data_IF_687831563366
#
_entry.id   IF_687831563366
#
_cell.length_a   1.000
_cell.length_b   1.000
_cell.length_c   1.000
_cell.angle_alpha   90.00
_cell.angle_beta   90.00
_cell.angle_gamma   90.00
#
_symmetry.space_group_name_H-M   'P 1'
#
loop_
_entity.id
_entity.type
_entity.pdbx_description
1 polymer ?
#
# COMPACT_ATOMS: atom_id res chain seq x y z
N UNK A 1 18.18 16.04 66.26
CA UNK A 1 19.37 16.46 64.90
C UNK A 1 18.67 16.19 63.71
N UNK A 2 18.03 17.06 63.07
CA UNK A 2 18.04 18.01 62.44
C UNK A 2 17.95 17.26 60.57
N UNK A 3 16.89 17.41 59.81
CA UNK A 3 17.59 18.11 59.10
C UNK A 3 18.19 17.43 57.52
N UNK A 4 17.90 17.43 55.62
CA UNK A 4 17.07 18.12 54.98
C UNK A 4 17.22 17.19 54.23
N UNK A 5 16.41 17.83 53.16
CA UNK A 5 15.75 17.65 51.71
C UNK A 5 16.38 17.10 50.49
N UNK A 6 15.88 16.33 49.24
CA UNK A 6 15.36 16.96 48.37
C UNK A 6 14.24 16.45 47.79
N UNK A 7 13.28 16.75 46.75
CA UNK A 7 12.20 16.28 45.78
C UNK A 7 12.31 15.78 44.63
N UNK A 8 11.56 14.96 43.78
CA UNK A 8 11.43 14.90 42.32
C UNK A 8 10.16 14.25 42.39
N UNK A 9 9.02 14.89 42.21
CA UNK A 9 7.89 14.87 41.98
C UNK A 9 7.78 14.45 40.79
N UNK A 10 7.56 13.39 40.05
CA UNK A 10 6.82 12.92 38.66
C UNK A 10 5.48 12.44 38.69
N UNK A 11 4.25 12.85 38.20
CA UNK A 11 3.09 12.34 38.15
C UNK A 11 3.21 12.37 36.30
N UNK A 12 3.23 10.51 36.33
CA UNK A 12 2.66 10.12 35.03
C UNK A 12 1.14 9.47 35.43
N UNK A 13 0.19 10.86 34.97
CA UNK A 13 -1.03 10.68 34.57
C UNK A 13 -1.14 9.76 33.30
N UNK A 14 -1.71 8.91 33.02
CA UNK A 14 -2.31 7.02 32.52
C UNK A 14 -2.40 7.79 31.14
N UNK A 15 -1.91 6.70 30.20
CA UNK A 15 -1.76 6.75 28.85
C UNK A 15 -3.22 6.01 28.71
N UNK A 16 -4.23 7.25 27.89
CA UNK A 16 -5.37 6.91 27.51
C UNK A 16 -5.31 7.47 26.32
N UNK A 17 -4.32 6.67 25.16
CA UNK A 17 -4.24 7.04 23.45
C UNK A 17 -5.35 6.95 22.78
N UNK A 18 -6.39 7.59 23.03
CA UNK A 18 -7.56 7.32 21.72
C UNK A 18 -7.55 8.36 20.99
N UNK A 19 -6.68 8.49 20.12
CA UNK A 19 -6.21 9.30 18.80
C UNK A 19 -7.28 9.00 17.62
N UNK A 20 -8.71 8.88 17.81
CA UNK A 20 -9.54 8.66 16.16
C UNK A 20 -9.71 10.38 15.89
N UNK A 21 -8.38 10.76 15.05
CA UNK A 21 -8.68 11.96 14.08
C UNK A 21 -9.67 12.07 13.04
N UNK A 22 -10.67 12.61 12.96
CA UNK A 22 -12.02 12.96 12.05
C UNK A 22 -11.01 13.73 10.92
N UNK A 23 -10.47 13.55 9.92
CA UNK A 23 -10.06 14.78 8.87
C UNK A 23 -11.50 14.60 7.75
N UNK A 24 -12.71 15.60 8.27
CA UNK A 24 -13.45 15.87 7.19
C UNK A 24 -12.81 16.84 6.41
N UNK A 25 -12.21 16.70 5.09
CA UNK A 25 -11.79 17.86 4.63
C UNK A 25 -12.22 17.85 3.26
N UNK A 26 -12.93 19.00 2.50
CA UNK A 26 -14.07 19.28 1.53
C UNK A 26 -13.09 19.33 0.24
N UNK A 27 -12.36 19.99 0.12
CA UNK A 27 -11.19 19.80 -0.60
C UNK A 27 -9.30 19.89 -0.22
N UNK A 28 -8.64 18.82 -0.36
CA UNK A 28 -7.54 18.91 -0.60
C UNK A 28 -7.01 18.22 -0.97
N UNK A 29 -6.25 19.20 -2.25
CA UNK A 29 -5.56 18.55 -3.35
C UNK A 29 -3.98 18.10 -3.03
N UNK A 30 -3.70 17.60 -1.59
CA UNK A 30 -2.86 16.85 -1.05
C UNK A 30 -2.70 16.99 0.12
N UNK A 31 -2.46 15.82 1.30
CA UNK A 31 -2.63 15.69 2.57
C UNK A 31 -0.81 15.53 3.02
N UNK A 32 -0.30 16.57 2.61
CA UNK A 32 1.16 16.32 2.74
C UNK A 32 1.88 16.41 3.94
N UNK A 33 1.02 17.08 5.48
CA UNK A 33 0.94 17.13 6.25
C UNK A 33 0.57 16.17 7.62
N UNK A 34 -0.58 15.83 7.38
CA UNK A 34 -1.51 15.29 8.30
C UNK A 34 -1.90 13.65 8.38
N UNK A 35 -0.92 13.32 7.96
CA UNK A 35 -0.76 11.85 7.55
C UNK A 35 0.55 10.99 8.17
N UNK A 36 1.35 11.47 9.00
CA UNK A 36 2.19 11.31 9.94
C UNK A 36 2.46 9.96 10.84
N UNK A 37 0.93 10.27 11.21
CA UNK A 37 0.52 8.96 12.52
C UNK A 37 -0.89 8.55 12.75
N UNK A 38 -1.59 9.06 11.26
CA UNK A 38 -2.74 8.34 11.03
C UNK A 38 -2.93 7.02 10.74
N UNK A 39 -3.86 6.22 11.78
CA UNK A 39 -3.67 4.80 11.66
C UNK A 39 -5.06 4.63 11.01
N UNK A 40 -5.99 5.28 10.84
CA UNK A 40 -7.13 5.58 10.44
C UNK A 40 -7.60 6.48 9.39
N UNK A 41 -8.23 6.64 8.19
CA UNK A 41 -8.52 7.69 7.88
C UNK A 41 -9.92 7.18 7.02
N UNK A 42 -10.77 7.61 8.00
CA UNK A 42 -12.58 8.04 7.60
C UNK A 42 -13.16 9.10 6.80
N UNK A 43 -13.33 8.62 5.38
CA UNK A 43 -14.25 9.97 4.62
C UNK A 43 -15.44 9.37 4.14
N UNK A 44 -16.22 8.53 5.50
CA UNK A 44 -17.79 8.05 4.85
C UNK A 44 -18.44 9.65 5.07
N UNK A 45 -18.31 10.52 5.67
CA UNK A 45 -19.28 11.52 5.59
C UNK A 45 -18.64 12.30 4.22
N UNK A 46 -17.51 11.88 4.05
CA UNK A 46 -17.06 13.07 2.64
C UNK A 46 -17.43 12.86 1.45
N UNK A 47 -19.00 13.19 1.34
CA UNK A 47 -19.72 13.07 0.24
C UNK A 47 -19.44 13.24 -1.10
N UNK A 48 -18.81 14.48 -1.30
CA UNK A 48 -18.54 15.35 -2.30
C UNK A 48 -16.90 15.17 -2.84
N UNK A 49 -16.17 14.36 -1.95
CA UNK A 49 -14.95 13.89 -2.29
C UNK A 49 -14.91 12.69 -3.22
N UNK A 50 -14.09 13.00 -4.09
CA UNK A 50 -13.82 11.86 -5.79
C UNK A 50 -12.86 11.34 -5.92
N UNK A 51 -11.63 11.74 -5.65
CA UNK A 51 -10.20 11.63 -5.32
C UNK A 51 -9.26 11.75 -4.48
N UNK A 52 -9.00 10.36 -4.18
CA UNK A 52 -8.29 10.52 -2.80
C UNK A 52 -6.84 9.68 -3.67
N UNK A 53 -6.10 11.12 -2.90
CA UNK A 53 -4.42 11.30 -3.29
C UNK A 53 -4.09 10.69 -2.04
N UNK A 54 -3.04 9.39 -1.40
CA UNK A 54 -2.14 8.96 -0.23
C UNK A 54 -0.86 8.96 -0.74
N UNK A 55 0.32 9.90 -0.08
CA UNK A 55 1.46 9.90 -0.34
C UNK A 55 1.91 9.73 0.96
N UNK A 56 2.15 9.02 1.31
CA UNK A 56 2.56 8.41 2.68
C UNK A 56 3.97 7.74 2.68
N UNK A 57 4.83 8.85 3.51
CA UNK A 57 6.29 8.12 3.71
C UNK A 57 6.24 7.63 5.20
N UNK A 58 5.39 6.87 5.29
CA UNK A 58 5.53 6.45 7.17
C UNK A 58 5.23 5.23 7.14
N UNK A 59 6.22 4.31 8.12
CA UNK A 59 6.13 2.95 8.22
C UNK A 59 4.57 2.57 9.34
N UNK A 60 3.84 3.27 9.17
CA UNK A 60 2.43 2.89 10.12
C UNK A 60 1.44 2.40 8.92
N UNK A 61 1.30 1.23 9.14
CA UNK A 61 -0.14 0.93 8.16
C UNK A 61 -1.59 1.74 8.75
N UNK A 62 -2.14 2.45 7.57
CA UNK A 62 -3.16 3.12 7.59
C UNK A 62 -4.61 2.36 6.59
N UNK A 63 -5.47 2.83 8.02
CA UNK A 63 -6.86 1.69 7.54
C UNK A 63 -7.56 3.13 6.59
N UNK A 64 -8.02 2.60 5.67
CA UNK A 64 -8.84 3.57 4.42
C UNK A 64 -10.24 3.31 4.42
N UNK A 65 -10.92 4.44 4.93
CA UNK A 65 -12.58 3.61 4.63
C UNK A 65 -13.11 5.29 3.79
N UNK A 66 -13.32 4.78 2.44
CA UNK A 66 -14.00 5.80 1.55
C UNK A 66 -14.72 5.02 0.48
N UNK A 67 -16.17 4.72 1.25
CA UNK A 67 -17.19 4.63 0.47
C UNK A 67 -17.64 5.48 -0.63
N UNK A 68 -17.40 6.32 -1.32
CA UNK A 68 -18.01 7.51 -1.81
C UNK A 68 -16.56 7.74 -2.93
N UNK A 69 -15.66 7.65 -2.32
CA UNK A 69 -14.21 7.83 -3.59
C UNK A 69 -14.23 7.44 -4.91
N UNK A 70 -14.27 7.82 -5.81
CA UNK A 70 -13.86 7.18 -7.61
C UNK A 70 -12.86 6.46 -7.56
N UNK A 71 -11.14 7.71 -7.59
CA UNK A 71 -10.62 7.41 -7.40
C UNK A 71 -9.15 7.45 -6.30
N UNK A 72 -9.01 6.09 -6.75
CA UNK A 72 -7.95 6.22 -5.04
C UNK A 72 -6.25 6.09 -5.99
N UNK A 73 -5.65 7.15 -5.39
CA UNK A 73 -3.50 6.76 -5.88
C UNK A 73 -2.77 6.56 -4.57
N UNK A 74 -2.62 5.32 -4.23
CA UNK A 74 -1.44 5.15 -3.33
C UNK A 74 0.09 5.50 -3.76
N UNK A 75 0.72 6.59 -3.44
CA UNK A 75 2.43 6.66 -3.64
C UNK A 75 3.08 6.55 -2.44
N UNK A 76 3.95 5.87 -2.66
CA UNK A 76 5.46 6.02 -1.94
C UNK A 76 4.98 5.56 -0.81
N UNK A 77 4.25 4.94 -0.54
CA UNK A 77 3.61 4.42 0.65
C UNK A 77 4.71 3.15 1.61
N UNK A 78 5.46 3.50 2.15
CA UNK A 78 6.82 2.34 2.83
C UNK A 78 5.98 1.19 3.79
N UNK A 79 4.82 1.80 3.97
CA UNK A 79 3.94 0.21 4.86
C UNK A 79 2.31 0.26 3.82
N UNK A 80 1.71 -1.01 3.84
CA UNK A 80 0.61 -0.74 2.81
C UNK A 80 -0.16 -0.46 3.61
N UNK A 81 -1.33 -0.19 3.15
CA UNK A 81 -3.02 0.36 3.69
C UNK A 81 -3.58 -0.82 3.35
N UNK A 82 -4.54 -0.82 4.82
CA UNK A 82 -6.07 -1.22 4.85
C UNK A 82 -6.92 -0.67 4.80
N UNK A 83 -7.31 -1.15 3.18
CA UNK A 83 -9.38 -0.81 2.41
C UNK A 83 -10.00 -1.72 3.03
N UNK A 84 -10.76 -0.85 4.00
CA UNK A 84 -11.81 -1.16 4.78
C UNK A 84 -13.33 -1.43 3.81
N UNK A 85 -13.88 -0.30 3.55
CA UNK A 85 -14.99 0.16 2.75
C UNK A 85 -14.61 0.68 1.30
N UNK A 86 -14.35 0.34 0.37
CA UNK A 86 -13.51 0.87 -0.71
C UNK A 86 -14.98 0.40 -2.41
N UNK A 87 -16.29 0.14 -2.24
CA UNK A 87 -17.00 0.00 -2.94
C UNK A 87 -17.35 0.69 -3.72
N UNK A 88 -17.34 1.62 -4.13
CA UNK A 88 -16.78 3.08 -5.00
C UNK A 88 -16.22 3.13 -5.84
N UNK A 89 -15.21 2.75 -5.65
CA UNK A 89 -13.88 2.66 -6.70
C UNK A 89 -13.74 2.57 -7.56
N UNK A 90 -13.43 3.67 -9.27
CA UNK A 90 -13.65 2.92 -10.65
C UNK A 90 -12.39 2.88 -11.00
N UNK A 91 -11.26 3.44 -10.52
CA UNK A 91 -9.65 3.67 -10.80
C UNK A 91 -8.62 3.51 -9.61
N UNK A 92 -7.88 2.91 -9.94
CA UNK A 92 -6.75 2.49 -8.03
C UNK A 92 -5.54 2.47 -9.09
N UNK A 93 -4.35 3.44 -8.46
CA UNK A 93 -2.76 3.41 -8.70
C UNK A 93 -2.19 2.98 -7.65
N UNK A 94 -1.97 1.48 -7.19
CA UNK A 94 -1.10 1.16 -6.13
C UNK A 94 0.21 0.81 -6.64
N UNK A 95 1.09 2.65 -6.70
CA UNK A 95 2.72 2.85 -6.51
C UNK A 95 3.32 2.73 -5.56
N UNK A 96 3.29 1.56 -4.90
CA UNK A 96 4.19 1.39 -3.27
C UNK A 96 5.64 1.65 -3.30
N UNK A 97 6.33 2.27 -2.55
CA UNK A 97 7.85 2.37 -2.48
C UNK A 97 7.99 1.75 -1.05
N UNK A 98 8.95 0.51 -1.26
CA UNK A 98 9.34 -0.09 0.15
C UNK A 98 11.20 0.55 -0.21
N UNK A 99 11.99 1.27 0.72
CA UNK A 99 13.34 1.60 0.90
C UNK A 99 13.40 0.45 1.92
N UNK A 100 13.85 -0.37 1.67
CA UNK A 100 14.90 -1.42 1.97
C UNK A 100 15.84 -1.44 3.20
N UNK A 101 15.49 -0.64 4.39
CA UNK A 101 15.86 -0.62 5.79
C UNK A 101 16.21 -2.13 6.47
N UNK A 102 17.00 -2.71 6.02
CA UNK A 102 17.26 -4.20 6.86
C UNK A 102 16.31 -5.29 6.41
N UNK A 103 17.19 -6.16 6.44
CA UNK A 103 16.73 -7.73 5.45
C UNK A 103 15.71 -8.09 6.32
N UNK A 104 14.66 -8.10 7.27
CA UNK A 104 14.04 -8.94 8.00
C UNK A 104 12.51 -8.11 8.04
N UNK A 105 12.04 -7.75 6.57
CA UNK A 105 10.61 -7.82 5.99
C UNK A 105 10.50 -8.72 5.30
N UNK A 106 9.27 -9.79 6.71
CA UNK A 106 8.37 -10.75 6.48
C UNK A 106 7.57 -10.27 4.80
N UNK A 107 8.05 -11.46 3.91
CA UNK A 107 7.73 -11.36 2.59
C UNK A 107 6.13 -11.95 2.99
N UNK A 108 5.85 -12.70 3.74
CA UNK A 108 4.54 -13.07 4.05
C UNK A 108 3.16 -11.99 4.29
N UNK A 109 3.78 -11.28 5.16
CA UNK A 109 2.74 -10.31 6.03
C UNK A 109 2.68 -9.27 4.45
N UNK A 110 3.72 -9.03 3.91
CA UNK A 110 3.15 -7.69 2.52
C UNK A 110 2.91 -8.86 1.63
N UNK A 111 2.98 -10.12 1.77
CA UNK A 111 1.91 -10.38 0.54
C UNK A 111 0.72 -10.83 0.77
N UNK A 112 0.51 -11.10 1.90
CA UNK A 112 -1.32 -11.05 2.80
C UNK A 112 -1.72 -9.73 2.38
N UNK A 113 -1.30 -8.83 3.25
CA UNK A 113 -2.02 -7.40 3.12
C UNK A 113 -2.00 -6.99 2.11
N UNK A 114 -0.91 -7.00 0.65
CA UNK A 114 -1.38 -6.36 -0.75
C UNK A 114 -2.36 -7.65 -1.20
N UNK A 115 -2.29 -8.69 -1.68
CA UNK A 115 -3.50 -9.49 -1.92
C UNK A 115 -4.75 -8.69 -0.98
N UNK A 116 -5.14 -8.52 0.06
CA UNK A 116 -6.20 -8.22 0.74
C UNK A 116 -6.88 -7.03 0.09
N UNK A 117 -5.76 -6.08 0.05
CA UNK A 117 -6.06 -4.93 -0.82
C UNK A 117 -6.05 -4.88 -2.09
N UNK A 118 -5.49 -5.66 -2.96
CA UNK A 118 -6.23 -6.20 -4.43
C UNK A 118 -7.56 -6.48 -4.55
N UNK A 119 -8.14 -7.76 -3.41
CA UNK A 119 -9.17 -8.50 -3.06
C UNK A 119 -10.28 -7.11 -2.86
N UNK A 120 -10.30 -6.10 -1.95
CA UNK A 120 -10.79 -5.03 -1.74
C UNK A 120 -11.23 -4.28 -2.95
N UNK A 121 -10.16 -4.22 -4.18
CA UNK A 121 -9.98 -3.48 -5.43
C UNK A 121 -10.64 -4.41 -6.37
N UNK A 122 -11.36 -5.90 -6.37
CA UNK A 122 -11.41 -6.23 -7.29
C UNK A 122 -12.39 -6.13 -8.83
N UNK A 123 -13.31 -4.99 -8.24
CA UNK A 123 -14.13 -4.37 -8.82
C UNK A 123 -13.68 -3.25 -10.12
N UNK A 124 -12.54 -2.91 -9.56
CA UNK A 124 -12.29 -1.73 -9.89
C UNK A 124 -11.90 -1.89 -11.85
N UNK A 125 -12.42 -0.92 -12.51
CA UNK A 125 -12.46 -0.85 -14.15
C UNK A 125 -10.63 -0.53 -14.39
N UNK A 126 -10.12 0.23 -13.69
CA UNK A 126 -8.48 1.00 -14.26
C UNK A 126 -7.63 0.45 -12.90
N UNK A 127 -6.89 -0.35 -13.12
CA UNK A 127 -5.75 -0.63 -12.57
C UNK A 127 -4.91 -0.19 -12.43
N UNK A 128 -3.70 -0.21 -12.31
CA UNK A 128 -2.25 0.83 -11.99
C UNK A 128 -1.32 0.06 -11.20
N UNK A 129 -0.50 -0.88 -11.70
CA UNK A 129 0.56 -1.36 -10.62
C UNK A 129 2.34 -0.88 -10.96
N UNK A 130 2.69 -0.44 -9.45
CA UNK A 130 3.99 0.17 -9.41
C UNK A 130 4.95 -1.61 -9.32
N UNK A 131 6.30 -1.72 -10.29
CA UNK A 131 7.24 -2.35 -10.19
C UNK A 131 7.59 -2.87 -8.70
N UNK A 132 7.56 -2.87 -7.41
CA UNK A 132 7.64 -3.17 -6.40
C UNK A 132 5.92 -4.24 -6.17
N UNK A 133 5.04 -3.63 -6.89
CA UNK A 133 3.75 -4.57 -6.18
C UNK A 133 4.01 -5.49 -6.91
N UNK A 134 4.37 -5.32 -8.52
CA UNK A 134 4.71 -6.85 -9.33
C UNK A 134 5.64 -7.49 -8.84
N UNK A 135 7.18 -7.44 -8.29
CA UNK A 135 7.76 -8.29 -7.33
C UNK A 135 7.16 -8.83 -6.54
N UNK A 136 6.28 -8.35 -5.28
CA UNK A 136 5.59 -9.17 -4.52
C UNK A 136 4.49 -10.25 -4.84
N UNK A 137 4.33 -9.61 -6.21
CA UNK A 137 2.76 -10.82 -7.36
C UNK A 137 3.56 -11.78 -7.56
N UNK A 138 4.90 -11.51 -7.77
CA UNK A 138 5.44 -12.89 -8.66
C UNK A 138 5.86 -13.75 -7.42
N UNK A 139 6.45 -12.97 -6.24
CA UNK A 139 6.90 -14.07 -5.20
C UNK A 139 5.68 -14.66 -4.93
N UNK A 140 4.28 -14.13 -4.71
CA UNK A 140 3.29 -14.58 -4.38
C UNK A 140 2.74 -15.97 -5.32
N UNK A 141 2.86 -15.71 -6.54
CA UNK A 141 2.85 -16.60 -7.32
C UNK A 141 3.53 -17.72 -7.49
N UNK A 142 4.87 -17.93 -7.16
CA UNK A 142 6.26 -18.75 -6.50
C UNK A 142 5.79 -19.44 -5.60
N UNK A 143 5.16 -18.79 -4.25
CA UNK A 143 4.46 -19.33 -3.11
C UNK A 143 2.74 -20.20 -3.52
N UNK A 144 2.15 -20.31 -4.53
CA UNK A 144 1.20 -20.71 -4.92
C UNK A 144 0.03 -19.85 -3.90
N UNK A 145 0.15 -18.88 -3.51
CA UNK A 145 -0.80 -17.97 -3.00
C UNK A 145 -2.11 -17.74 -3.53
N UNK A 146 -3.00 -17.83 -3.14
CA UNK A 146 -4.22 -17.60 -3.80
C UNK A 146 -4.60 -16.28 -4.64
N UNK A 147 -5.24 -16.05 -5.42
CA UNK A 147 -5.33 -14.28 -6.32
C UNK A 147 -6.58 -14.46 -6.87
N UNK A 148 -7.06 -13.53 -6.32
CA UNK A 148 -8.45 -12.57 -6.63
C UNK A 148 -8.80 -12.24 -8.24
N UNK A 149 -9.86 -12.89 -8.71
CA UNK A 149 -10.30 -12.55 -9.91
C UNK A 149 -10.43 -10.82 -10.37
N UNK A 150 -10.26 -10.35 -11.16
CA UNK A 150 -10.13 -8.58 -11.64
C UNK A 150 -11.16 -8.54 -12.80
N UNK A 151 -12.23 -7.34 -12.20
CA UNK A 151 -13.34 -6.73 -13.25
C UNK A 151 -12.37 -5.85 -13.98
N UNK A 152 -10.80 -6.09 -13.74
CA UNK A 152 -10.27 -5.02 -14.80
C UNK A 152 -10.27 -5.09 -15.93
N UNK A 153 -10.70 -3.70 -17.02
CA UNK A 153 -10.72 -3.30 -17.96
C UNK A 153 -9.57 -2.66 -18.99
N UNK A 154 -8.89 -1.91 -17.83
CA UNK A 154 -7.84 -1.45 -18.03
C UNK A 154 -6.90 -1.52 -17.18
N UNK A 155 -5.52 -2.00 -17.26
CA UNK A 155 -4.46 -1.92 -16.75
C UNK A 155 -3.21 -1.62 -16.90
N UNK A 156 -2.51 -0.57 -15.55
CA UNK A 156 -1.43 0.07 -16.38
C UNK A 156 -0.05 -0.53 -15.74
N UNK A 157 0.83 -1.02 -16.07
CA UNK A 157 2.27 -1.44 -14.95
C UNK A 157 3.14 -0.48 -15.34
N UNK A 158 3.38 0.29 -14.28
CA UNK A 158 4.45 0.76 -13.63
C UNK A 158 5.70 0.21 -13.59
N UNK A 159 6.76 0.26 -14.36
CA UNK A 159 7.97 -0.11 -13.85
C UNK A 159 9.45 0.47 -14.82
N UNK A 160 10.20 0.07 -13.76
CA UNK A 160 11.83 0.87 -14.40
C UNK A 160 11.98 0.44 -15.45
N UNK A 161 12.02 -1.10 -15.46
CA UNK A 161 12.80 -2.21 -16.87
C UNK A 161 11.78 -3.86 -16.17
N UNK A 162 11.29 -4.08 -16.92
CA UNK A 162 10.80 -5.80 -16.69
C UNK A 162 11.52 -6.36 -16.80
N UNK A 163 11.82 -6.55 -15.58
CA UNK A 163 13.28 -8.14 -14.87
C UNK A 163 12.52 -9.24 -14.86
N UNK A 164 12.86 -10.21 -15.52
CA UNK A 164 12.51 -11.82 -15.92
C UNK A 164 11.60 -11.87 -14.16
N UNK A 165 12.10 -11.63 -13.08
CA UNK A 165 11.76 -11.58 -11.91
C UNK A 165 10.37 -11.24 -11.51
N UNK A 166 9.65 -10.30 -12.66
CA UNK A 166 8.65 -9.85 -12.29
C UNK A 166 7.31 -10.22 -13.17
N UNK A 167 7.89 -11.27 -14.26
CA UNK A 167 7.13 -11.73 -15.41
C UNK A 167 6.23 -13.01 -14.81
N UNK A 168 6.64 -13.59 -13.13
CA UNK A 168 5.22 -14.37 -13.00
C UNK A 168 4.06 -13.56 -12.63
N UNK A 169 4.54 -12.50 -11.46
CA UNK A 169 3.45 -11.45 -11.18
C UNK A 169 2.54 -10.85 -12.12
N UNK A 170 3.37 -10.81 -13.20
CA UNK A 170 2.39 -9.87 -14.51
C UNK A 170 1.35 -11.32 -15.17
N UNK A 171 1.85 -12.23 -15.57
CA UNK A 171 1.38 -13.11 -16.23
C UNK A 171 0.48 -13.64 -14.91
N UNK A 172 0.25 -13.09 -13.90
CA UNK A 172 -0.69 -13.76 -13.18
C UNK A 172 -1.51 -12.78 -12.75
N UNK A 173 -1.53 -11.38 -13.14
CA UNK A 173 -2.28 -10.17 -13.01
C UNK A 173 -2.97 -10.51 -14.31
N UNK A 174 -2.75 -10.82 -15.41
CA UNK A 174 -3.08 -10.87 -16.41
C UNK A 174 -3.76 -12.30 -16.72
N UNK A 175 -3.80 -13.61 -16.20
CA UNK A 175 -5.05 -14.59 -16.67
C UNK A 175 -5.39 -14.29 -15.59
N UNK A 176 -6.24 -13.06 -14.42
CA UNK A 176 -6.78 -13.00 -13.56
C UNK A 176 -7.69 -11.91 -13.91
N UNK A 177 -7.14 -11.40 -15.24
CA UNK A 177 -7.79 -9.97 -15.66
C UNK A 177 -8.59 -10.31 -17.21
N UNK A 178 -9.73 -11.11 -16.79
CA UNK A 178 -10.86 -12.11 -18.00
C UNK A 178 -11.42 -10.29 -18.96
N UNK A 179 -11.57 -9.62 -18.22
CA UNK A 179 -12.35 -8.48 -19.21
C UNK A 179 -11.31 -7.11 -19.59
N UNK A 180 -9.83 -7.91 -19.45
CA UNK A 180 -9.10 -6.83 -20.09
C UNK A 180 -9.11 -6.22 -21.31
N UNK A 181 -9.31 -5.27 -21.60
CA UNK A 181 -9.28 -4.53 -23.05
C UNK A 181 -7.87 -3.65 -23.34
N UNK A 182 -7.42 -2.91 -22.20
CA UNK A 182 -5.94 -2.53 -22.73
C UNK A 182 -5.17 -2.48 -21.64
N UNK A 183 -3.96 -3.04 -22.03
CA UNK A 183 -2.72 -2.98 -21.31
C UNK A 183 -1.94 -2.03 -21.52
N UNK A 184 -1.17 -1.55 -20.92
CA UNK A 184 -0.30 -0.02 -20.96
C UNK A 184 0.70 -0.22 -19.44
N UNK A 185 2.10 -0.49 -20.60
CA UNK A 185 3.22 -1.00 -20.17
C UNK A 185 4.13 0.92 -19.92
N UNK A 186 4.33 1.28 -18.93
CA UNK A 186 5.16 2.20 -18.97
C UNK A 186 6.70 2.15 -18.18
N UNK A 187 7.46 2.21 -18.76
CA UNK A 187 9.15 1.87 -18.32
C UNK A 187 9.70 3.26 -18.42
N UNK A 188 10.39 3.18 -16.70
CA UNK A 188 10.80 4.81 -16.56
C UNK A 188 12.41 4.33 -16.25
N UNK A 189 12.88 5.04 -16.84
CA UNK A 189 14.71 5.10 -16.92
C UNK A 189 14.70 6.06 -15.69
N UNK A 190 15.10 5.24 -14.67
CA UNK A 190 15.56 5.37 -13.21
C UNK A 190 16.36 4.57 -12.58
N UNK A 191 17.51 4.55 -12.21
CA UNK A 191 19.11 4.70 -11.74
C UNK A 191 18.74 3.34 -10.64
N UNK A 192 17.80 2.65 -10.03
CA UNK A 192 17.58 1.62 -9.00
C UNK A 192 17.68 0.68 -9.36
N UNK A 193 17.99 -0.07 -8.09
CA UNK A 193 18.72 -1.13 -7.66
C UNK A 193 18.31 -2.70 -8.62
N UNK A 194 19.40 -3.33 -8.46
CA UNK A 194 19.29 -4.41 -9.34
C UNK A 194 18.41 -5.49 -8.45
N UNK A 195 17.80 -6.66 -9.16
CA UNK A 195 17.11 -7.72 -8.26
C UNK A 195 17.58 -8.57 -6.78
N UNK A 196 19.03 -8.45 -6.35
CA UNK A 196 19.76 -8.84 -5.23
C UNK A 196 19.20 -9.12 -4.10
N UNK A 197 18.06 -8.18 -3.97
CA UNK A 197 16.91 -8.57 -2.84
C UNK A 197 16.51 -9.83 -2.72
N UNK A 198 15.79 -9.89 -4.29
CA UNK A 198 14.75 -11.36 -4.23
C UNK A 198 15.81 -12.44 -4.78
N UNK A 199 16.98 -12.42 -4.93
CA UNK A 199 17.87 -13.48 -5.34
C UNK A 199 18.32 -14.45 -3.65
N UNK A 200 18.58 -12.98 -2.99
CA UNK A 200 18.67 -13.53 -1.44
C UNK A 200 17.80 -13.84 -0.98
N UNK A 201 16.00 -13.64 -0.89
CA UNK A 201 15.27 -14.11 -0.16
C UNK A 201 15.24 -15.75 -0.96
N UNK A 202 14.99 -15.81 -2.21
CA UNK A 202 14.82 -17.08 -2.98
C UNK A 202 15.86 -18.08 -2.51
N UNK A 203 17.35 -17.86 -2.29
CA UNK A 203 18.22 -18.69 -2.07
C UNK A 203 18.04 -18.94 -0.07
N UNK A 204 17.34 -17.95 0.76
CA UNK A 204 17.08 -17.99 1.78
C UNK A 204 15.67 -19.34 2.10
N UNK A 205 14.98 -19.08 1.28
CA UNK A 205 13.43 -20.29 0.88
C UNK A 205 14.30 -21.79 0.57
N UNK A 206 15.73 -21.55 -0.09
CA UNK A 206 16.51 -22.85 -0.65
C UNK A 206 14.99 -22.88 -2.38
N UNK A 207 14.80 -21.98 -2.78
CA UNK A 207 14.13 -21.69 -4.35
C UNK A 207 14.96 -21.56 -5.31
#
# INVERSE_FOLDING_TARGET
>A
ESATSSAATSGGCGFRSNNVKRAAVDSISCLHDVILQLRFLDLSKSLRLRTLVVDHNSWVATKIEAPHIHRLHLRNSQSPCALVDVSSITEANLNIFFQSVEATFNADFLQDMLLKSLNKLQHVEKLTLGGKFLQILSLAELCDVPFPMLKVKALTLETTKIFQYVIPGIERVLQNSHDLKKLTIHTRHCNTTPGEHLDKYLALEGL
#
